data_IF_906237789213
#
_entry.id   IF_906237789213
#
_cell.length_a   1.000
_cell.length_b   1.000
_cell.length_c   1.000
_cell.angle_alpha   90.00
_cell.angle_beta   90.00
_cell.angle_gamma   90.00
#
_symmetry.space_group_name_H-M   'P 1'
#
loop_
_entity.id
_entity.type
_entity.pdbx_description
1 polymer ?
#
# COMPACT_ATOMS: atom_id res chain seq x y z
N UNK A 1 67.28 -23.43 -44.20
CA UNK A 1 67.78 -22.44 -43.44
C UNK A 1 66.91 -21.11 -42.90
N UNK A 2 66.19 -21.22 -42.06
CA UNK A 2 65.59 -19.87 -40.94
C UNK A 2 65.17 -20.17 -39.81
N UNK A 3 65.70 -19.48 -38.85
CA UNK A 3 65.22 -19.61 -37.75
C UNK A 3 64.21 -19.20 -37.31
N UNK A 4 63.02 -20.07 -36.56
CA UNK A 4 62.29 -19.33 -35.56
C UNK A 4 62.41 -18.12 -34.52
N UNK A 5 61.29 -16.99 -34.88
CA UNK A 5 61.42 -15.88 -33.81
C UNK A 5 60.38 -16.49 -32.78
N UNK A 6 60.87 -16.27 -31.49
CA UNK A 6 60.40 -16.46 -30.13
C UNK A 6 59.37 -15.50 -30.40
N UNK A 7 57.95 -15.89 -29.75
CA UNK A 7 56.86 -14.39 -29.13
C UNK A 7 56.92 -14.49 -28.08
N UNK A 8 56.77 -13.16 -27.49
CA UNK A 8 57.07 -12.66 -25.91
C UNK A 8 55.26 -13.16 -25.77
N UNK A 9 55.55 -13.63 -24.38
CA UNK A 9 54.90 -13.71 -23.41
C UNK A 9 54.25 -12.18 -22.86
N UNK A 10 52.54 -11.49 -23.39
CA UNK A 10 52.23 -10.41 -22.65
C UNK A 10 51.49 -11.09 -21.18
N UNK A 11 52.08 -10.11 -19.93
CA UNK A 11 51.64 -10.68 -18.87
C UNK A 11 50.00 -9.60 -19.41
N UNK A 12 48.79 -10.38 -18.77
CA UNK A 12 47.64 -9.95 -18.31
C UNK A 12 47.45 -9.19 -17.21
N UNK A 13 47.34 -7.84 -17.81
CA UNK A 13 47.39 -6.73 -16.72
C UNK A 13 45.45 -6.84 -15.66
N UNK A 14 45.46 -7.90 -14.32
CA UNK A 14 44.41 -7.52 -13.76
C UNK A 14 44.33 -6.17 -13.72
N UNK A 15 43.46 -5.47 -13.88
CA UNK A 15 43.15 -4.03 -13.90
C UNK A 15 41.93 -4.21 -12.42
N UNK A 16 42.81 -4.28 -10.79
CA UNK A 16 42.09 -3.78 -9.70
C UNK A 16 41.42 -2.88 -10.69
N UNK A 17 39.80 -2.78 -10.27
CA UNK A 17 38.74 -1.76 -9.61
C UNK A 17 38.88 -1.81 -8.61
N UNK A 18 39.87 -0.76 -7.70
CA UNK A 18 39.79 0.13 -6.83
C UNK A 18 38.35 0.28 -6.09
N UNK A 19 37.07 -0.29 -5.36
CA UNK A 19 35.98 0.71 -5.39
C UNK A 19 36.55 2.01 -4.76
N UNK A 20 35.85 3.05 -5.21
CA UNK A 20 36.07 4.09 -4.57
C UNK A 20 35.27 4.04 -2.71
N UNK A 21 36.11 4.82 -1.87
CA UNK A 21 36.54 4.71 -0.60
C UNK A 21 34.55 4.97 -0.13
N UNK A 22 33.95 3.97 0.75
CA UNK A 22 32.59 3.88 0.92
C UNK A 22 32.61 5.11 2.16
N UNK A 23 31.92 6.43 1.27
CA UNK A 23 31.40 7.25 2.42
C UNK A 23 31.24 6.66 3.78
N UNK A 24 31.37 6.96 4.83
CA UNK A 24 30.97 6.79 6.27
C UNK A 24 29.51 6.37 5.92
N UNK A 25 29.10 5.20 6.50
CA UNK A 25 27.85 5.16 6.27
C UNK A 25 26.90 5.80 8.07
N UNK A 26 26.44 6.58 7.93
CA UNK A 26 26.11 7.50 8.96
C UNK A 26 25.31 5.88 9.93
N UNK A 27 25.99 5.91 11.12
CA UNK A 27 25.05 5.08 12.06
C UNK A 27 23.66 4.94 12.11
N UNK A 28 22.90 3.87 12.26
CA UNK A 28 21.61 3.72 11.97
C UNK A 28 20.73 4.54 13.19
N UNK A 29 21.56 4.79 14.09
CA UNK A 29 21.32 5.42 15.75
C UNK A 29 21.46 6.96 14.96
N UNK A 30 22.36 7.44 14.45
CA UNK A 30 22.68 9.18 14.20
C UNK A 30 21.27 9.42 13.07
N UNK A 31 20.82 8.66 12.21
CA UNK A 31 19.72 8.30 11.47
C UNK A 31 18.51 8.66 11.70
N UNK A 32 18.54 7.84 13.01
CA UNK A 32 16.95 8.28 14.39
C UNK A 32 17.10 9.35 14.84
N UNK A 33 17.98 9.93 15.02
CA UNK A 33 18.29 11.08 15.71
C UNK A 33 17.95 12.15 14.67
N UNK A 34 18.84 12.45 13.61
CA UNK A 34 17.85 13.34 12.27
C UNK A 34 16.42 12.93 12.33
N UNK A 35 15.96 11.75 12.07
CA UNK A 35 14.61 12.27 11.98
C UNK A 35 14.20 12.26 13.26
N UNK A 36 14.51 12.30 14.32
CA UNK A 36 13.68 12.82 15.55
C UNK A 36 13.77 14.40 15.85
N UNK A 37 14.92 14.76 14.98
CA UNK A 37 15.22 16.42 15.21
C UNK A 37 14.03 17.00 14.03
N UNK A 38 13.98 16.42 12.45
CA UNK A 38 12.98 16.54 11.95
C UNK A 38 11.63 16.80 12.46
N UNK A 39 11.31 15.72 13.09
CA UNK A 39 9.94 15.55 13.23
C UNK A 39 9.28 17.09 14.22
N UNK A 40 10.09 17.15 15.21
CA UNK A 40 10.19 18.33 16.24
C UNK A 40 9.79 19.69 15.45
N UNK A 41 11.09 19.54 14.23
CA UNK A 41 11.40 20.61 13.97
C UNK A 41 10.19 21.22 12.80
N UNK A 42 9.58 20.30 12.12
CA UNK A 42 8.36 20.62 11.04
C UNK A 42 7.17 20.16 11.63
N UNK A 43 6.73 19.42 12.51
CA UNK A 43 5.58 19.39 13.62
C UNK A 43 5.64 19.96 15.02
N UNK A 44 3.84 20.18 15.38
CA UNK A 44 4.07 20.49 17.01
C UNK A 44 3.86 19.55 17.42
N UNK A 45 3.90 19.72 19.19
CA UNK A 45 3.83 19.03 20.14
C UNK A 45 2.60 18.35 20.05
N UNK A 46 1.43 18.78 19.78
CA UNK A 46 0.36 18.19 19.63
C UNK A 46 -0.19 17.45 18.50
N UNK A 47 0.49 17.68 17.52
CA UNK A 47 0.75 16.58 16.00
C UNK A 47 1.16 15.32 16.47
N UNK A 48 2.50 15.56 16.73
CA UNK A 48 3.40 14.27 17.42
C UNK A 48 2.80 13.36 18.08
N UNK A 49 2.00 14.28 19.72
CA UNK A 49 1.68 13.43 20.64
C UNK A 49 0.11 12.86 19.91
N UNK A 50 -0.80 13.54 19.10
CA UNK A 50 -1.60 12.93 18.19
C UNK A 50 -1.14 11.51 17.44
N UNK A 51 -0.45 11.93 16.92
CA UNK A 51 1.02 10.49 15.71
C UNK A 51 1.18 9.23 16.60
N UNK A 52 1.69 9.92 17.85
CA UNK A 52 2.67 8.63 18.56
C UNK A 52 1.45 7.99 19.50
N UNK A 53 0.35 8.90 19.64
CA UNK A 53 -0.85 8.24 20.74
C UNK A 53 -1.35 7.15 19.99
N UNK A 54 -2.05 7.44 18.54
CA UNK A 54 -3.00 7.33 18.03
C UNK A 54 -2.11 6.04 16.75
N UNK A 55 -1.20 6.21 16.58
CA UNK A 55 -0.20 5.40 15.40
C UNK A 55 0.88 4.70 16.11
N UNK A 56 1.17 5.08 17.14
CA UNK A 56 2.19 4.38 17.85
C UNK A 56 1.39 3.70 18.73
N UNK A 57 1.09 4.01 19.61
CA UNK A 57 0.14 3.09 20.85
C UNK A 57 -1.28 2.46 20.56
N UNK A 58 -2.20 3.10 20.23
CA UNK A 58 -3.27 2.64 19.94
C UNK A 58 -3.63 1.39 18.68
N UNK A 59 -2.62 1.88 17.28
CA UNK A 59 -2.99 1.09 16.38
C UNK A 59 -1.74 -0.04 16.22
N UNK A 60 -0.76 0.26 17.00
CA UNK A 60 -0.34 -1.35 17.65
C UNK A 60 -0.95 -2.43 18.59
N UNK A 61 -2.10 -1.90 19.10
CA UNK A 61 -2.75 -2.16 20.31
C UNK A 61 -3.97 -3.31 19.26
N UNK A 62 -4.46 -2.32 18.39
CA UNK A 62 -5.43 -2.72 16.80
C UNK A 62 -4.56 -4.19 16.78
N UNK A 63 -3.30 -3.83 16.21
CA UNK A 63 -2.78 -5.16 15.57
C UNK A 63 -2.52 -6.49 16.61
N UNK A 64 -2.02 -6.56 17.63
CA UNK A 64 -2.24 -7.08 18.84
C UNK A 64 -3.58 -7.82 19.24
N UNK A 65 -4.57 -6.98 19.18
CA UNK A 65 -5.72 -7.88 19.31
C UNK A 65 -6.16 -8.54 18.04
N UNK A 66 -6.04 -8.07 16.42
CA UNK A 66 -6.05 -8.86 15.43
C UNK A 66 -5.41 -10.19 15.47
N UNK A 67 -3.86 -9.75 15.96
CA UNK A 67 -3.39 -11.38 15.94
C UNK A 67 -4.01 -12.25 17.16
N UNK A 68 -4.24 -11.87 18.22
CA UNK A 68 -5.04 -12.76 18.94
C UNK A 68 -6.38 -13.07 18.74
N UNK A 69 -7.12 -12.78 17.79
CA UNK A 69 -8.17 -13.28 16.98
C UNK A 69 -7.86 -14.08 15.61
N UNK A 70 -6.63 -13.87 15.26
CA UNK A 70 -6.41 -15.05 14.34
C UNK A 70 -5.77 -16.35 14.76
N UNK A 71 -5.93 -16.53 16.16
CA UNK A 71 -5.32 -17.62 17.16
C UNK A 71 -6.50 -18.59 17.17
N UNK A 72 -7.77 -17.22 17.12
CA UNK A 72 -9.24 -18.07 16.99
C UNK A 72 -9.63 -18.28 15.70
N UNK A 73 -9.20 -18.21 14.89
CA UNK A 73 -9.94 -18.30 13.78
C UNK A 73 -10.67 -17.10 13.34
N UNK A 74 -10.75 -15.79 14.26
CA UNK A 74 -11.13 -14.69 13.66
C UNK A 74 -10.53 -13.89 12.99
N UNK A 75 -10.83 -12.87 11.82
CA UNK A 75 -10.50 -12.44 11.19
C UNK A 75 -11.23 -10.54 11.03
N UNK A 76 -10.70 -9.98 11.95
CA UNK A 76 -11.09 -8.49 11.25
C UNK A 76 -10.05 -7.29 11.13
N UNK A 77 -10.14 -6.43 10.01
CA UNK A 77 -9.01 -5.84 9.69
C UNK A 77 -8.66 -4.57 10.73
N UNK A 78 -7.44 -4.59 11.42
CA UNK A 78 -6.72 -3.28 12.40
C UNK A 78 -6.71 -2.00 11.33
N UNK A 79 -6.74 -2.50 10.07
CA UNK A 79 -6.90 -1.14 9.36
C UNK A 79 -7.91 -0.73 7.88
N UNK A 80 -8.48 -0.28 7.83
CA UNK A 80 -9.86 -0.09 6.96
C UNK A 80 -9.47 0.91 5.68
N UNK A 81 -9.16 0.52 4.58
CA UNK A 81 -9.24 1.40 3.31
C UNK A 81 -10.69 1.98 3.33
N UNK A 82 -10.85 3.03 2.58
CA UNK A 82 -12.59 3.44 2.61
C UNK A 82 -12.36 4.47 1.18
N UNK A 83 -13.28 4.60 0.06
CA UNK A 83 -12.97 5.19 -0.63
C UNK A 83 -14.36 5.74 -0.18
N UNK A 84 -14.08 7.18 -0.35
CA UNK A 84 -15.28 8.20 0.24
C UNK A 84 -16.11 8.58 -1.03
N UNK A 85 -15.78 8.75 -2.21
CA UNK A 85 -16.03 9.05 -3.56
C UNK A 85 -14.97 8.17 -4.86
N UNK A 86 -16.02 7.95 -5.79
CA UNK A 86 -15.34 7.50 -7.07
C UNK A 86 -14.62 8.48 -8.11
N UNK A 87 -15.16 9.69 -8.38
CA UNK A 87 -14.87 10.58 -9.14
C UNK A 87 -13.57 11.21 -8.77
N UNK A 88 -12.78 11.55 -10.09
CA UNK A 88 -11.54 12.19 -9.74
C UNK A 88 -11.18 13.41 -10.92
N UNK A 89 -10.56 13.93 -10.82
CA UNK A 89 -10.10 15.18 -11.67
C UNK A 89 -8.87 14.86 -13.02
N UNK A 90 -8.30 13.67 -12.48
CA UNK A 90 -7.08 13.41 -13.45
C UNK A 90 -7.55 11.89 -13.66
N UNK A 91 -6.89 11.38 -14.84
CA UNK A 91 -6.96 10.62 -15.67
C UNK A 91 -5.61 9.59 -15.28
N UNK A 92 -5.15 8.88 -14.42
CA UNK A 92 -3.98 8.78 -14.34
C UNK A 92 -3.99 6.65 -15.47
N UNK A 93 -2.50 6.73 -16.23
CA UNK A 93 -2.59 5.50 -16.77
C UNK A 93 -2.98 4.49 -15.97
N UNK A 94 -3.73 3.58 -16.08
CA UNK A 94 -3.94 2.13 -15.32
C UNK A 94 -4.68 2.09 -14.00
N UNK A 95 -5.00 3.56 -13.55
CA UNK A 95 -5.40 3.62 -12.26
C UNK A 95 -6.62 2.54 -12.25
N UNK A 96 -6.70 1.74 -10.85
CA UNK A 96 -7.95 1.33 -10.77
C UNK A 96 -9.25 1.60 -10.08
N UNK A 97 -9.29 2.52 -10.20
CA UNK A 97 -10.54 3.32 -10.01
C UNK A 97 -11.50 3.86 -11.11
N UNK A 98 -12.53 3.24 -11.31
CA UNK A 98 -13.37 4.40 -12.66
C UNK A 98 -14.32 4.93 -12.03
N UNK A 99 -13.22 5.88 -12.75
CA UNK A 99 -14.03 8.00 -12.95
C UNK A 99 -15.01 8.15 -13.81
N UNK A 100 -15.32 7.13 -14.64
CA UNK A 100 -16.08 7.33 -15.52
C UNK A 100 -17.60 6.77 -15.36
N UNK A 101 -17.77 5.96 -14.45
CA UNK A 101 -18.84 6.05 -13.60
C UNK A 101 -19.55 7.20 -13.17
N UNK A 102 -20.90 6.61 -13.30
CA UNK A 102 -21.82 8.06 -12.04
C UNK A 102 -21.25 8.19 -10.61
N UNK A 103 -20.90 9.71 -10.51
CA UNK A 103 -20.03 9.72 -9.41
C UNK A 103 -21.09 9.47 -8.25
N UNK A 104 -19.87 8.72 -7.04
CA UNK A 104 -20.79 8.38 -6.11
C UNK A 104 -20.47 8.92 -5.08
N UNK A 105 -20.62 9.23 -4.05
CA UNK A 105 -20.01 9.14 -2.68
C UNK A 105 -20.45 8.65 -1.16
N UNK A 106 -19.30 8.53 -0.35
CA UNK A 106 -20.33 7.55 1.02
C UNK A 106 -20.80 8.37 1.54
N UNK A 107 -22.17 8.21 2.16
CA UNK A 107 -22.89 8.89 2.97
C UNK A 107 -22.37 9.22 4.20
N UNK A 108 -22.64 10.37 4.51
CA UNK A 108 -21.90 10.61 6.18
C UNK A 108 -22.41 9.83 7.45
N UNK A 109 -23.57 9.56 7.50
CA UNK A 109 -24.35 8.65 8.44
C UNK A 109 -23.73 7.25 8.57
N UNK A 110 -23.59 6.60 6.94
CA UNK A 110 -23.30 5.55 7.04
C UNK A 110 -21.55 5.49 7.44
N UNK A 111 -20.61 6.44 6.79
CA UNK A 111 -19.60 6.27 7.03
C UNK A 111 -19.17 6.48 8.69
N UNK A 112 -20.13 7.03 9.17
CA UNK A 112 -19.92 7.57 10.83
C UNK A 112 -20.15 5.94 11.64
N UNK A 113 -21.13 5.40 10.82
CA UNK A 113 -21.76 4.03 11.35
C UNK A 113 -20.78 3.07 11.48
N UNK A 114 -19.91 2.81 9.87
CA UNK A 114 -18.87 2.04 10.31
C UNK A 114 -17.48 2.60 10.66
N UNK A 115 -17.04 3.51 11.15
CA UNK A 115 -15.90 4.53 11.99
C UNK A 115 -16.10 3.49 13.38
N UNK A 116 -18.01 4.01 13.86
CA UNK A 116 -17.88 3.54 15.46
C UNK A 116 -17.83 2.28 15.78
N UNK A 117 -18.51 0.86 14.77
CA UNK A 117 -18.21 -0.44 14.53
C UNK A 117 -17.26 -0.85 14.49
N UNK A 118 -16.45 -0.77 13.92
CA UNK A 118 -14.58 -0.44 13.40
C UNK A 118 -14.72 0.00 14.74
N UNK A 119 -14.40 0.91 15.31
CA UNK A 119 -13.44 1.08 16.52
C UNK A 119 -14.30 -0.07 18.02
N UNK A 120 -15.25 -0.18 17.89
CA UNK A 120 -15.41 -1.10 18.77
C UNK A 120 -14.54 -2.55 18.77
N UNK A 121 -14.55 -2.89 17.69
CA UNK A 121 -13.31 -3.69 17.20
C UNK A 121 -11.70 -3.38 17.27
N UNK A 122 -11.65 -2.31 17.69
CA UNK A 122 -10.58 -1.75 18.60
C UNK A 122 -9.56 -1.42 17.06
N UNK A 123 -10.45 -1.37 15.74
CA UNK A 123 -9.59 -0.27 14.63
C UNK A 123 -9.90 1.17 14.78
N UNK A 124 -8.34 1.96 14.66
CA UNK A 124 -8.34 2.92 14.88
C UNK A 124 -7.93 3.74 13.59
N UNK A 125 -7.13 3.00 12.59
CA UNK A 125 -6.81 3.89 11.38
C UNK A 125 -7.29 3.31 10.17
N UNK A 126 -7.89 4.52 9.55
CA UNK A 126 -8.52 4.60 8.33
C UNK A 126 -7.33 5.35 6.97
N UNK A 127 -7.41 4.51 5.90
CA UNK A 127 -6.91 5.27 4.75
C UNK A 127 -8.03 5.79 3.82
N UNK A 128 -8.11 7.10 3.72
CA UNK A 128 -9.49 7.23 3.03
C UNK A 128 -8.66 7.54 1.66
N UNK A 129 -8.98 6.87 0.79
CA UNK A 129 -8.98 6.79 -0.55
C UNK A 129 -10.47 6.98 -1.55
N UNK A 130 -10.44 6.55 -2.79
CA UNK A 130 -11.36 6.64 -3.72
C UNK A 130 -10.80 7.19 -5.29
N UNK A 131 -11.64 8.25 -5.64
CA UNK A 131 -11.04 9.05 -7.15
C UNK A 131 -10.02 10.21 -6.23
N UNK A 132 -10.73 11.52 -6.33
CA UNK A 132 -9.86 12.33 -5.44
C UNK A 132 -10.94 12.81 -4.05
N UNK A 133 -10.27 12.20 -3.03
CA UNK A 133 -11.24 12.22 -1.61
C UNK A 133 -11.71 13.66 -1.52
N UNK A 134 -10.09 15.34 -2.17
CA UNK A 134 -10.45 16.09 -1.35
C UNK A 134 -11.79 16.86 -2.35
N UNK A 135 -12.69 15.87 -3.80
CA UNK A 135 -13.89 16.50 -4.38
C UNK A 135 -14.78 15.77 -3.52
N UNK A 136 -14.68 15.19 -2.72
CA UNK A 136 -15.86 14.47 -1.94
C UNK A 136 -16.25 15.90 -0.70
N UNK A 137 -17.28 16.44 -0.94
CA UNK A 137 -18.08 17.85 -0.61
C UNK A 137 -17.96 18.15 0.63
N UNK A 138 -17.95 16.96 1.58
CA UNK A 138 -18.29 16.86 2.80
C UNK A 138 -17.10 16.02 3.87
N UNK A 139 -15.92 16.27 2.92
CA UNK A 139 -14.98 15.36 3.38
C UNK A 139 -14.56 15.73 4.97
N UNK A 140 -14.46 16.86 5.40
CA UNK A 140 -13.96 17.09 6.33
C UNK A 140 -15.25 17.01 7.63
N UNK A 141 -16.63 16.90 7.09
CA UNK A 141 -17.73 16.19 7.75
C UNK A 141 -17.31 15.05 8.44
N UNK A 142 -16.76 13.88 7.51
CA UNK A 142 -16.41 12.68 7.60
C UNK A 142 -15.26 12.16 8.86
N UNK A 143 -14.35 12.82 8.75
CA UNK A 143 -12.85 12.80 9.54
C UNK A 143 -13.10 14.16 11.04
N UNK A 144 -13.94 15.16 11.00
CA UNK A 144 -13.66 15.82 12.28
C UNK A 144 -14.56 15.40 13.31
N UNK A 145 -15.96 14.46 13.18
CA UNK A 145 -16.38 14.18 14.48
C UNK A 145 -15.68 12.53 14.98
N UNK A 146 -14.40 11.98 14.46
CA UNK A 146 -13.51 11.33 14.92
C UNK A 146 -12.48 11.47 15.17
N UNK A 147 -12.17 12.04 16.23
CA UNK A 147 -10.37 13.01 17.07
C UNK A 147 -9.47 11.93 17.77
N UNK A 148 -10.37 10.97 18.19
CA UNK A 148 -9.69 9.18 18.63
C UNK A 148 -9.09 8.46 17.58
N UNK A 149 -9.50 8.56 16.01
CA UNK A 149 -9.31 7.95 14.87
C UNK A 149 -7.73 8.48 14.35
N UNK A 150 -7.14 7.90 13.41
CA UNK A 150 -6.01 8.82 12.23
C UNK A 150 -6.47 8.15 11.34
N UNK A 151 -6.10 9.22 10.63
CA UNK A 151 -6.92 9.25 9.16
C UNK A 151 -5.83 9.56 8.11
N UNK A 152 -5.15 8.61 6.94
CA UNK A 152 -4.51 8.90 6.18
C UNK A 152 -5.12 8.82 4.72
N UNK A 153 -4.99 10.54 4.29
CA UNK A 153 -5.80 10.71 3.25
C UNK A 153 -5.05 10.35 1.54
N UNK A 154 -5.21 9.65 1.11
CA UNK A 154 -4.81 9.47 -0.73
C UNK A 154 -5.27 10.72 -1.29
N UNK A 155 -3.99 11.22 -1.86
CA UNK A 155 -4.49 12.58 -2.62
C UNK A 155 -3.92 12.95 -3.68
N UNK A 156 -3.96 13.74 -4.94
CA UNK A 156 -3.62 14.01 -5.98
C UNK A 156 -2.58 15.44 -5.41
N UNK A 157 -3.32 16.06 -4.33
CA UNK A 157 -2.96 16.99 -3.79
C UNK A 157 -3.48 18.45 -4.83
N UNK A 158 -4.02 18.46 -5.26
CA UNK A 158 -4.24 19.42 -5.86
C UNK A 158 -5.65 20.76 -5.46
N UNK A 159 -6.18 19.88 -4.87
CA UNK A 159 -7.24 20.49 -4.50
C UNK A 159 -7.29 21.58 -2.77
N UNK A 160 -6.15 20.59 -2.18
CA UNK A 160 -5.37 21.45 -1.25
C UNK A 160 -4.91 22.84 -0.99
N UNK A 161 -5.96 23.34 -1.17
CA UNK A 161 -6.03 25.09 -0.66
C UNK A 161 -5.03 25.48 0.90
N UNK A 162 -4.51 26.58 0.89
CA UNK A 162 -3.67 27.17 2.08
C UNK A 162 -5.08 27.14 3.50
N UNK A 163 -6.53 27.09 3.25
CA UNK A 163 -7.30 27.03 4.10
C UNK A 163 -7.76 25.56 4.21
N UNK A 164 -7.49 24.64 3.24
CA UNK A 164 -7.87 23.26 3.69
C UNK A 164 -6.58 22.86 4.84
N UNK A 165 -5.64 23.34 4.21
CA UNK A 165 -4.18 22.96 4.86
C UNK A 165 -4.62 23.16 6.60
N UNK A 166 -5.10 24.45 6.52
CA UNK A 166 -4.86 24.82 8.39
C UNK A 166 -6.27 24.26 8.88
N UNK A 167 -7.42 23.96 8.34
CA UNK A 167 -8.03 22.47 8.81
C UNK A 167 -7.72 21.24 8.89
N UNK A 168 -6.66 20.92 7.98
CA UNK A 168 -6.25 19.68 7.89
C UNK A 168 -5.30 19.74 9.70
N UNK A 169 -4.52 20.86 9.63
CA UNK A 169 -3.59 21.08 10.83
C UNK A 169 -4.35 21.35 12.54
N UNK A 170 -5.29 22.34 11.88
CA UNK A 170 -6.60 22.47 12.98
C UNK A 170 -6.91 20.85 13.88
N UNK A 171 -7.25 19.69 12.74
CA UNK A 171 -7.73 18.38 13.19
C UNK A 171 -6.34 17.90 13.84
N UNK A 172 -5.14 17.74 13.22
CA UNK A 172 -4.05 16.91 13.76
C UNK A 172 -4.17 15.87 14.00
N UNK A 173 -5.22 15.12 13.40
CA UNK A 173 -5.09 13.61 13.25
C UNK A 173 -5.52 12.97 11.60
N UNK A 174 -5.34 13.93 10.54
CA UNK A 174 -5.20 13.65 9.49
C UNK A 174 -3.95 13.69 8.97
N UNK A 175 -3.38 12.95 7.53
CA UNK A 175 -1.97 13.27 7.29
C UNK A 175 -2.14 13.00 5.71
N UNK A 176 -2.25 14.03 5.11
CA UNK A 176 -2.37 14.19 3.86
C UNK A 176 -1.10 12.86 3.08
N UNK A 177 -1.38 12.03 2.41
CA UNK A 177 -0.37 11.96 1.14
C UNK A 177 -0.35 11.60 -0.14
N UNK A 178 0.22 12.50 -0.32
CA UNK A 178 0.12 12.99 -1.92
C UNK A 178 1.17 12.39 -2.72
N UNK A 179 0.36 12.00 -3.91
CA UNK A 179 0.63 11.18 -4.83
C UNK A 179 1.35 11.83 -5.88
N UNK A 180 3.14 11.85 -5.87
CA UNK A 180 3.93 12.13 -7.06
C UNK A 180 4.63 11.08 -7.64
N UNK A 181 4.41 11.21 -9.16
CA UNK A 181 5.32 10.10 -9.51
C UNK A 181 6.48 10.04 -10.12
N UNK A 182 7.39 10.75 -10.23
CA UNK A 182 8.41 11.57 -10.87
C UNK A 182 8.76 12.82 -10.51
N UNK A 183 9.40 13.06 -11.50
CA UNK A 183 10.34 14.33 -12.42
C UNK A 183 8.91 15.01 -13.00
N UNK A 184 8.50 15.88 -13.54
CA UNK A 184 7.61 16.99 -14.09
C UNK A 184 7.10 16.05 -15.53
N UNK A 185 8.10 15.49 -16.30
CA UNK A 185 7.79 14.90 -17.49
C UNK A 185 7.03 13.38 -16.91
N UNK A 186 7.77 12.43 -16.30
CA UNK A 186 7.29 11.43 -15.86
C UNK A 186 5.86 11.36 -14.91
N UNK A 187 5.91 12.57 -14.06
CA UNK A 187 4.47 13.03 -13.08
C UNK A 187 3.80 12.73 -13.93
N UNK A 188 3.11 13.85 -15.14
CA UNK A 188 2.40 14.48 -16.27
C UNK A 188 2.15 13.54 -17.00
N UNK A 189 3.16 12.62 -17.95
CA UNK A 189 2.65 11.58 -18.42
C UNK A 189 1.94 10.60 -17.81
N UNK A 190 2.34 9.93 -16.75
CA UNK A 190 1.92 9.06 -16.01
C UNK A 190 0.38 9.31 -15.43
N UNK A 191 -0.09 10.75 -14.93
CA UNK A 191 -1.42 11.81 -14.48
C UNK A 191 -1.94 11.60 -15.75
N UNK A 192 -1.63 12.00 -16.86
CA UNK A 192 -2.66 11.86 -18.16
C UNK A 192 -2.93 13.32 -18.42
N UNK A 193 -2.32 14.27 -18.01
CA UNK A 193 -2.05 15.50 -18.07
C UNK A 193 -0.87 16.05 -17.57
N UNK A 194 -1.11 17.63 -18.52
CA UNK A 194 0.08 18.69 -18.32
C UNK A 194 -0.15 19.58 -17.19
N UNK A 195 0.99 19.91 -16.15
CA UNK A 195 0.72 21.20 -15.25
C UNK A 195 0.46 20.04 -13.80
N UNK A 196 0.29 18.86 -13.82
CA UNK A 196 0.20 18.11 -13.01
C UNK A 196 0.78 17.81 -11.51
N UNK A 197 2.22 18.06 -12.06
CA UNK A 197 3.48 17.90 -10.77
C UNK A 197 3.49 19.71 -9.98
N UNK A 198 2.79 20.46 -10.98
CA UNK A 198 3.50 22.07 -10.16
C UNK A 198 2.08 22.07 -9.39
N UNK A 199 0.38 21.93 -10.04
CA UNK A 199 -0.25 21.76 -9.02
C UNK A 199 -0.08 20.82 -7.52
N UNK A 200 0.48 19.95 -7.60
CA UNK A 200 0.68 18.64 -6.53
C UNK A 200 1.46 19.50 -5.62
N UNK A 201 2.26 20.10 -6.09
CA UNK A 201 3.71 20.79 -5.77
C UNK A 201 2.63 21.39 -4.70
N UNK A 202 1.96 22.56 -5.44
CA UNK A 202 1.29 23.66 -4.44
C UNK A 202 0.86 23.31 -3.47
N UNK A 203 -0.21 22.23 -3.24
CA UNK A 203 -0.72 21.54 -2.18
C UNK A 203 0.25 20.89 -1.72
N UNK A 204 1.03 20.09 -2.04
CA UNK A 204 1.78 19.59 -0.96
C UNK A 204 2.93 20.94 0.10
N UNK A 205 3.48 22.18 -0.77
CA UNK A 205 4.05 23.50 -0.10
C UNK A 205 2.77 23.99 0.97
N UNK A 206 1.50 24.08 0.42
CA UNK A 206 0.27 24.10 1.22
C UNK A 206 0.20 23.65 2.85
N UNK A 207 0.21 21.84 2.69
CA UNK A 207 0.56 21.46 3.88
C UNK A 207 1.84 21.41 4.95
N UNK A 208 2.85 21.95 3.81
CA UNK A 208 4.45 22.15 5.00
C UNK A 208 3.92 23.19 5.43
N UNK A 209 3.80 24.60 4.74
CA UNK A 209 3.78 25.86 5.26
C UNK A 209 2.91 25.78 6.44
N UNK A 210 1.83 24.72 6.59
CA UNK A 210 0.60 24.55 7.69
C UNK A 210 1.31 23.66 8.84
N UNK A 211 2.56 23.47 8.58
CA UNK A 211 2.95 21.98 9.62
C UNK A 211 1.92 20.76 9.87
N UNK A 212 1.64 20.35 8.41
CA UNK A 212 0.77 19.39 8.68
C UNK A 212 1.75 18.28 8.58
N UNK A 213 1.38 16.96 8.97
CA UNK A 213 1.97 15.36 9.50
C UNK A 213 1.97 15.29 7.57
N UNK A 214 2.83 15.41 6.75
CA UNK A 214 2.79 14.96 5.24
C UNK A 214 3.89 14.10 4.53
N UNK A 215 2.64 13.06 3.84
CA UNK A 215 3.54 12.06 3.46
C UNK A 215 3.53 12.25 1.71
N UNK A 216 4.45 11.49 1.09
CA UNK A 216 4.55 11.66 -0.15
C UNK A 216 4.58 9.95 -0.84
N UNK A 217 3.39 9.61 -1.90
CA UNK A 217 3.66 8.18 -2.20
C UNK A 217 3.51 8.21 -3.80
N UNK A 218 4.13 6.90 -3.88
CA UNK A 218 4.30 6.96 -5.74
C UNK A 218 3.98 5.38 -6.02
N UNK A 219 3.51 5.63 -6.84
CA UNK A 219 3.03 3.98 -7.53
C UNK A 219 3.97 3.72 -8.42
N UNK A 220 5.25 2.90 -8.26
CA UNK A 220 6.41 2.22 -9.18
C UNK A 220 5.71 1.71 -9.98
N UNK A 221 6.40 1.97 -11.08
CA UNK A 221 6.00 1.25 -12.36
C UNK A 221 6.98 1.45 -13.53
N UNK A 222 7.29 0.08 -14.68
CA UNK A 222 8.50 0.09 -15.03
C UNK A 222 9.01 2.02 -15.83
N UNK A 223 7.92 2.91 -15.98
CA UNK A 223 7.97 3.99 -16.66
C UNK A 223 8.67 4.77 -15.53
N UNK A 224 8.47 4.87 -14.52
CA UNK A 224 9.28 5.63 -13.58
C UNK A 224 10.06 5.03 -12.27
N UNK A 225 10.46 3.90 -12.40
CA UNK A 225 10.98 3.16 -11.28
C UNK A 225 12.61 4.06 -11.41
N UNK A 226 12.92 4.26 -12.95
CA UNK A 226 14.96 4.80 -12.63
C UNK A 226 14.37 6.39 -11.97
N UNK A 227 13.82 6.64 -12.21
CA UNK A 227 13.85 8.14 -11.88
C UNK A 227 13.46 8.13 -10.10
N UNK A 228 12.96 7.42 -9.51
CA UNK A 228 12.10 7.28 -8.05
C UNK A 228 13.42 6.42 -7.36
N UNK A 229 13.87 5.28 -7.73
CA UNK A 229 15.04 4.65 -7.00
C UNK A 229 16.12 5.16 -6.76
N UNK A 230 16.16 6.61 -6.54
CA UNK A 230 17.20 6.94 -6.66
C UNK A 230 17.97 8.04 -4.99
N UNK A 231 19.08 7.89 -4.53
CA UNK A 231 18.86 9.07 -3.08
C UNK A 231 18.81 9.95 -3.62
N UNK A 232 19.11 10.90 -4.71
CA UNK A 232 18.58 12.46 -4.91
C UNK A 232 16.95 12.47 -5.22
N UNK A 233 16.25 11.57 -5.23
CA UNK A 233 14.66 11.40 -5.30
C UNK A 233 14.25 11.54 -3.52
N UNK A 234 15.11 10.80 -2.97
CA UNK A 234 15.16 10.54 -1.54
C UNK A 234 15.31 12.21 -0.71
N UNK A 235 16.32 12.45 -1.21
CA UNK A 235 17.37 14.04 -0.40
C UNK A 235 16.23 14.89 -0.98
N UNK A 236 15.28 15.09 -2.10
CA UNK A 236 14.62 16.18 -2.35
C UNK A 236 13.40 15.89 -1.54
N UNK A 237 12.94 15.24 -1.44
CA UNK A 237 11.87 14.76 -0.38
C UNK A 237 12.06 15.35 1.28
N UNK A 238 13.01 14.94 1.38
CA UNK A 238 13.46 15.48 2.91
C UNK A 238 13.96 16.78 2.65
N UNK A 239 14.89 17.79 1.79
CA UNK A 239 14.85 18.85 1.74
C UNK A 239 13.60 19.55 1.85
N UNK A 240 12.16 19.65 1.42
CA UNK A 240 11.13 20.23 0.80
C UNK A 240 10.14 20.37 2.20
N UNK A 241 10.57 19.42 3.41
CA UNK A 241 10.24 19.34 4.54
C UNK A 241 8.78 17.65 4.52
N UNK A 242 9.28 16.43 3.52
CA UNK A 242 8.20 15.49 3.89
C UNK A 242 8.95 14.79 5.06
N UNK A 243 8.06 13.98 5.61
CA UNK A 243 8.15 13.54 6.98
C UNK A 243 8.12 12.17 6.35
N UNK A 244 7.75 11.58 5.42
CA UNK A 244 7.11 9.99 5.03
C UNK A 244 7.32 9.56 3.85
N UNK A 245 7.25 8.64 3.07
CA UNK A 245 7.30 8.29 1.68
C UNK A 245 6.90 6.61 1.71
N UNK A 246 6.21 6.44 0.36
CA UNK A 246 5.48 5.12 0.65
C UNK A 246 5.77 4.50 -0.51
N UNK A 247 5.97 3.40 -1.13
CA UNK A 247 6.60 3.13 -2.54
C UNK A 247 5.54 1.97 -2.25
N UNK A 248 4.48 2.17 -3.64
CA UNK A 248 3.26 1.19 -3.80
C UNK A 248 3.91 0.64 -5.09
N UNK A 249 3.55 -0.67 -4.99
CA UNK A 249 3.80 -1.00 -6.22
C UNK A 249 2.64 -1.45 -7.23
N UNK A 250 2.61 -1.08 -8.45
CA UNK A 250 1.42 -0.91 -9.37
C UNK A 250 1.13 -2.17 -9.96
N UNK A 251 -0.28 -2.38 -9.90
CA UNK A 251 -1.03 -3.22 -10.03
C UNK A 251 -2.33 -3.14 -11.45
N UNK A 252 -2.30 -3.98 -12.22
CA UNK A 252 -2.68 -3.75 -13.79
C UNK A 252 -4.49 -4.39 -13.30
N UNK A 253 -4.92 -3.33 -12.57
CA UNK A 253 -6.51 -3.24 -12.44
C UNK A 253 -7.46 -2.22 -13.06
N UNK A 254 -8.65 -2.47 -12.92
CA UNK A 254 -9.30 -1.38 -13.49
C UNK A 254 -9.48 -1.15 -14.96
N UNK A 255 -10.47 -0.04 -15.26
CA UNK A 255 -11.06 0.44 -17.01
C UNK A 255 -10.21 0.44 -17.59
N UNK A 256 -8.58 0.51 -17.25
CA UNK A 256 -7.25 0.82 -18.37
C UNK A 256 -5.90 0.37 -17.42
N UNK A 257 -6.95 -1.57 -17.11
CA UNK A 257 -5.44 -1.84 -16.94
C UNK A 257 -4.23 -2.04 -17.95
N UNK A 258 -3.15 -1.62 -17.07
CA UNK A 258 -1.69 -1.55 -18.01
C UNK A 258 -1.05 -2.43 -17.85
N UNK A 259 -1.05 -3.89 -17.89
CA UNK A 259 0.24 -5.07 -17.54
C UNK A 259 1.50 -4.80 -18.17
N UNK A 260 1.71 -3.33 -18.81
CA UNK A 260 3.08 -3.05 -19.43
C UNK A 260 4.30 -2.20 -18.39
N UNK A 261 2.75 -1.82 -17.67
CA UNK A 261 3.72 -1.11 -16.32
C UNK A 261 3.78 -1.81 -15.00
N UNK A 262 3.70 -3.04 -15.13
CA UNK A 262 4.14 -4.09 -14.01
C UNK A 262 5.97 -4.52 -14.25
N UNK A 263 5.95 -4.09 -12.75
CA UNK A 263 7.25 -3.93 -12.27
C UNK A 263 7.66 -5.73 -12.84
N UNK A 264 9.18 -6.07 -13.02
CA UNK A 264 9.51 -7.21 -13.23
C UNK A 264 10.06 -7.92 -12.01
N UNK A 265 10.36 -8.98 -11.63
CA UNK A 265 10.78 -9.70 -10.91
C UNK A 265 12.15 -8.93 -10.06
N UNK A 266 13.06 -8.69 -11.10
CA UNK A 266 14.40 -8.02 -10.69
C UNK A 266 14.04 -6.70 -10.31
N UNK A 267 13.51 -5.60 -11.02
CA UNK A 267 12.78 -4.49 -10.58
C UNK A 267 12.17 -4.65 -8.98
N UNK A 268 11.36 -5.26 -8.75
CA UNK A 268 10.67 -5.46 -7.44
C UNK A 268 11.68 -5.38 -6.44
N UNK A 269 12.88 -6.88 -6.77
CA UNK A 269 13.68 -6.56 -5.81
C UNK A 269 14.63 -5.68 -6.04
N UNK A 270 15.12 -4.85 -6.77
CA UNK A 270 15.68 -3.65 -6.63
C UNK A 270 14.87 -2.47 -5.94
N UNK A 271 13.44 -2.57 -5.84
CA UNK A 271 13.07 -1.57 -5.31
C UNK A 271 13.12 -2.22 -4.20
N UNK A 272 12.46 -3.21 -3.45
CA UNK A 272 12.87 -3.76 -2.04
C UNK A 272 14.54 -3.19 -1.35
N UNK A 273 15.38 -3.83 -2.50
CA UNK A 273 16.66 -3.10 -1.92
C UNK A 273 16.83 -1.82 -1.50
N UNK A 274 16.62 -0.90 -2.20
CA UNK A 274 16.38 0.49 -1.90
C UNK A 274 16.12 0.63 -1.29
N UNK A 275 14.97 0.46 -0.88
CA UNK A 275 14.10 1.05 0.50
C UNK A 275 14.79 0.37 1.77
N UNK A 276 14.91 -0.82 2.24
CA UNK A 276 16.39 -0.97 3.05
C UNK A 276 17.46 -0.61 3.21
N UNK A 277 17.56 -0.24 1.79
CA UNK A 277 19.34 0.19 2.00
C UNK A 277 18.98 2.42 2.71
N UNK A 278 18.17 2.65 1.82
CA UNK A 278 17.71 4.19 2.17
C UNK A 278 16.72 4.31 3.93
N UNK A 279 16.23 3.26 4.28
CA UNK A 279 16.10 3.20 5.65
C UNK A 279 17.17 3.37 6.84
N UNK A 280 18.20 2.70 6.12
CA UNK A 280 19.72 2.54 7.14
C UNK A 280 20.27 4.48 7.07
N UNK A 281 20.01 5.17 5.87
CA UNK A 281 20.73 5.91 5.19
C UNK A 281 20.45 7.34 5.60
N UNK A 282 19.07 7.54 5.34
CA UNK A 282 18.13 8.98 5.07
C UNK A 282 17.22 9.34 6.57
N UNK A 283 17.15 10.05 6.80
CA UNK A 283 15.86 10.60 8.08
C UNK A 283 14.93 11.31 7.83
N UNK A 284 14.19 9.80 7.00
CA UNK A 284 12.75 10.28 6.37
C UNK A 284 11.89 8.89 6.68
N UNK A 285 10.96 8.42 7.03
CA UNK A 285 10.10 7.44 7.82
C UNK A 285 9.91 6.87 5.70
N UNK A 286 10.28 5.52 5.47
CA UNK A 286 9.74 5.07 4.19
C UNK A 286 9.15 3.82 4.77
N UNK A 287 7.59 3.90 3.71
CA UNK A 287 6.79 2.65 4.26
C UNK A 287 6.99 2.01 3.10
N UNK A 288 7.09 0.29 3.28
CA UNK A 288 6.49 -0.57 2.44
C UNK A 288 6.10 -1.85 3.08
N UNK A 289 4.67 -1.91 2.77
CA UNK A 289 3.55 -2.82 3.57
C UNK A 289 3.88 -4.37 3.01
N UNK A 290 4.90 -4.72 1.57
CA UNK A 290 4.61 -5.79 1.22
C UNK A 290 5.30 -6.76 1.86
N UNK A 291 6.04 -6.93 2.39
CA UNK A 291 7.73 -7.53 3.20
C UNK A 291 7.51 -7.41 4.78
N UNK A 292 7.63 -8.56 5.17
CA UNK A 292 7.94 -8.96 6.53
C UNK A 292 9.13 -8.45 7.20
N UNK A 293 9.62 -8.55 8.35
CA UNK A 293 10.96 -8.12 9.16
C UNK A 293 12.19 -9.01 8.34
N UNK A 294 12.09 -9.93 8.17
CA UNK A 294 12.86 -10.70 7.09
C UNK A 294 12.90 -10.58 5.85
N UNK A 295 12.27 -9.89 5.55
CA UNK A 295 12.10 -9.80 4.22
C UNK A 295 11.77 -10.71 2.72
N UNK A 296 10.06 -11.41 3.27
CA UNK A 296 9.64 -12.22 2.79
C UNK A 296 8.40 -11.13 2.49
N UNK A 297 7.96 -11.47 1.27
CA UNK A 297 6.85 -11.07 0.59
C UNK A 297 5.14 -11.28 1.52
N UNK A 298 4.84 -10.56 1.57
CA UNK A 298 3.25 -10.64 2.15
C UNK A 298 2.49 -10.02 1.18
N UNK A 299 0.95 -9.89 1.25
CA UNK A 299 -0.26 -9.78 0.44
C UNK A 299 -0.99 -9.50 2.20
N UNK A 300 -1.18 -8.00 2.49
CA UNK A 300 -1.73 -7.52 3.48
C UNK A 300 -3.14 -7.81 3.58
N UNK A 301 -4.28 -8.04 2.45
CA UNK A 301 -5.58 -8.88 2.52
C UNK A 301 -5.14 -10.40 2.79
N UNK A 302 -4.35 -11.29 2.43
CA UNK A 302 -3.98 -12.45 2.85
C UNK A 302 -3.44 -12.57 4.47
N UNK A 303 -3.03 -11.55 5.03
CA UNK A 303 -2.89 -11.76 6.34
C UNK A 303 -4.14 -11.29 7.12
N UNK A 304 -5.36 -10.48 6.47
CA UNK A 304 -6.33 -9.49 6.80
C UNK A 304 -5.93 -9.01 8.12
N UNK A 305 -4.48 -8.11 7.64
CA UNK A 305 -4.38 -6.60 8.12
C UNK A 305 -5.36 -5.90 7.65
N UNK A 306 -5.81 -5.68 6.12
CA UNK A 306 -6.40 -4.43 5.96
C UNK A 306 -7.79 -4.98 4.70
N UNK A 307 -8.45 -4.58 4.77
CA UNK A 307 -9.23 -4.35 3.59
C UNK A 307 -10.14 -2.78 3.19
N UNK A 308 -10.90 -3.36 2.34
CA UNK A 308 -11.56 -1.96 1.63
C UNK A 308 -12.94 -1.97 1.60
N UNK A 309 -13.34 -0.67 1.55
CA UNK A 309 -14.58 -0.28 1.23
C UNK A 309 -14.64 0.42 0.29
N UNK A 310 -15.92 0.28 -0.60
CA UNK A 310 -15.94 1.12 -1.82
C UNK A 310 -16.93 2.31 -1.26
N UNK A 311 -17.06 3.22 -2.69
CA UNK A 311 -17.94 3.85 -2.16
C UNK A 311 -19.27 3.76 -2.22
N UNK A 312 -19.74 2.78 -2.50
CA UNK A 312 -21.25 1.86 -2.71
C UNK A 312 -21.35 1.17 -1.17
N UNK A 313 -20.07 0.73 -0.50
CA UNK A 313 -20.36 0.67 0.72
C UNK A 313 -19.92 -0.99 0.76
N UNK A 314 -19.94 -1.39 -0.25
CA UNK A 314 -19.03 -2.75 -0.51
C UNK A 314 -17.72 -3.14 0.19
N UNK A 315 -17.90 -4.72 0.83
CA UNK A 315 -16.40 -4.96 1.34
C UNK A 315 -15.80 -5.69 0.64
N UNK A 316 -14.71 -4.76 0.34
CA UNK A 316 -13.61 -6.36 -0.83
C UNK A 316 -12.22 -6.19 -0.15
N UNK A 317 -12.15 -7.63 -0.66
CA UNK A 317 -10.24 -8.22 0.43
C UNK A 317 -9.63 -6.94 0.07
N UNK A 318 -9.52 -6.34 -1.28
CA UNK A 318 -8.54 -4.90 -0.92
C UNK A 318 -8.76 -3.95 -2.44
N UNK A 319 -8.12 -2.55 -2.33
CA UNK A 319 -8.64 -1.92 -3.38
C UNK A 319 -8.56 -2.53 -4.79
N UNK A 320 -7.92 -3.37 -4.75
CA UNK A 320 -7.65 -3.85 -6.31
C UNK A 320 -8.29 -5.28 -6.81
N UNK A 321 -8.71 -5.64 -5.85
CA UNK A 321 -9.96 -6.77 -5.72
C UNK A 321 -11.41 -5.98 -5.66
N UNK A 322 -11.81 -5.99 -6.92
CA UNK A 322 -12.99 -5.02 -6.55
C UNK A 322 -14.21 -6.31 -6.79
N UNK A 323 -14.39 -7.37 -6.58
CA UNK A 323 -15.68 -7.86 -5.43
C UNK A 323 -16.35 -8.04 -4.86
N UNK A 324 -17.14 -8.07 -4.13
CA UNK A 324 -18.31 -7.88 -3.07
C UNK A 324 -18.78 -8.69 -3.08
N UNK A 325 -19.13 -9.08 -1.53
CA UNK A 325 -20.46 -10.29 -1.23
C UNK A 325 -21.24 -9.12 0.16
N UNK A 326 -20.82 -8.80 1.17
CA UNK A 326 -20.86 -8.12 1.67
C UNK A 326 -21.12 -6.72 1.63
N UNK A 327 -21.96 -5.66 2.72
CA UNK A 327 -21.89 -4.11 2.54
C UNK A 327 -22.18 -4.04 3.86
N UNK A 328 -21.62 -2.67 4.01
CA UNK A 328 -21.42 -2.26 5.40
C UNK A 328 -22.72 -1.41 5.47
N UNK A 329 -23.76 -1.36 4.59
CA UNK A 329 -25.25 -1.52 4.60
C UNK A 329 -26.46 -2.69 5.22
N UNK A 330 -27.04 -2.49 6.29
CA UNK A 330 -27.56 -3.30 7.08
C UNK A 330 -29.31 -3.33 5.95
N UNK A 331 -29.43 -4.33 5.70
CA UNK A 331 -31.00 -4.60 5.02
C UNK A 331 -32.16 -5.46 5.59
N UNK A 332 -32.91 -5.51 5.29
CA UNK A 332 -33.88 -6.28 6.02
C UNK A 332 -33.46 -7.56 5.95
N UNK A 333 -32.71 -8.55 5.05
CA UNK A 333 -32.76 -9.48 4.36
C UNK A 333 -30.89 -9.86 4.88
N UNK A 334 -29.77 -8.41 5.02
CA UNK A 334 -28.70 -8.65 5.98
C UNK A 334 -29.06 -8.02 7.21
N UNK A 335 -29.76 -8.16 8.54
CA UNK A 335 -29.49 -7.03 9.80
C UNK A 335 -28.08 -7.38 10.12
N UNK A 336 -26.76 -7.94 9.91
CA UNK A 336 -25.71 -8.17 10.46
C UNK A 336 -25.39 -6.56 10.48
N UNK A 337 -24.38 -6.29 11.64
CA UNK A 337 -23.38 -5.16 11.93
C UNK A 337 -22.11 -5.67 10.93
N UNK A 338 -21.33 -4.95 10.94
CA UNK A 338 -20.01 -4.73 10.44
C UNK A 338 -18.94 -5.71 11.25
N UNK A 339 -19.23 -6.03 12.42
CA UNK A 339 -18.22 -7.07 12.95
C UNK A 339 -18.66 -8.65 12.50
N UNK A 340 -19.75 -9.15 12.22
CA UNK A 340 -20.55 -9.84 11.80
C UNK A 340 -20.09 -10.22 10.29
N UNK A 341 -20.41 -9.43 9.59
CA UNK A 341 -20.19 -9.31 8.26
C UNK A 341 -18.59 -9.77 8.12
N UNK A 342 -17.72 -8.89 8.67
CA UNK A 342 -16.12 -9.42 8.56
C UNK A 342 -15.90 -10.95 9.07
N UNK A 343 -16.90 -11.32 10.05
CA UNK A 343 -16.29 -12.36 10.57
C UNK A 343 -16.96 -14.09 10.35
N UNK A 344 -18.25 -13.67 9.50
CA UNK A 344 -19.04 -14.78 9.31
C UNK A 344 -18.91 -14.60 7.74
N UNK A 345 -18.04 -13.82 6.94
CA UNK A 345 -17.95 -14.00 5.33
C UNK A 345 -17.07 -15.28 4.98
N UNK A 346 -17.59 -16.34 4.24
CA UNK A 346 -17.21 -17.31 3.62
C UNK A 346 -16.57 -16.85 2.36
N UNK A 347 -17.10 -15.69 1.62
CA UNK A 347 -15.84 -15.44 0.73
C UNK A 347 -14.64 -15.06 1.16
N UNK A 348 -14.76 -14.02 2.07
CA UNK A 348 -13.30 -12.88 2.61
C UNK A 348 -12.20 -14.43 3.13
N UNK A 349 -13.12 -15.35 4.00
CA UNK A 349 -12.66 -16.70 4.68
C UNK A 349 -11.89 -17.08 3.27
N UNK A 350 -12.56 -17.58 2.41
CA UNK A 350 -11.77 -18.52 1.01
C UNK A 350 -11.01 -17.80 0.17
N UNK A 351 -11.40 -16.19 0.05
CA UNK A 351 -10.50 -15.55 -0.67
C UNK A 351 -8.76 -15.72 0.08
N UNK A 352 -9.01 -15.30 1.65
CA UNK A 352 -7.38 -15.48 2.47
C UNK A 352 -6.82 -16.70 2.20
N UNK A 353 -7.89 -17.65 2.51
CA UNK A 353 -7.19 -19.23 2.49
C UNK A 353 -6.50 -19.38 1.27
N UNK A 354 -6.78 -18.86 -0.11
CA UNK A 354 -6.64 -19.43 -1.10
C UNK A 354 -5.39 -18.69 -1.69
N UNK A 355 -5.75 -16.69 -1.17
CA UNK A 355 -4.32 -16.22 -1.40
C UNK A 355 -2.95 -16.76 -0.13
N UNK A 356 -3.02 -17.41 1.13
CA UNK A 356 -1.99 -17.76 1.45
C UNK A 356 -1.53 -18.52 1.13
N UNK A 357 -2.26 -19.73 0.36
CA UNK A 357 -1.78 -21.03 -0.11
C UNK A 357 -1.14 -20.89 -1.58
N UNK A 358 -1.55 -19.62 -2.60
CA UNK A 358 -1.15 -19.89 -3.83
C UNK A 358 0.08 -19.07 -3.92
N UNK A 359 0.11 -17.75 -2.90
CA UNK A 359 0.90 -16.79 -3.31
C UNK A 359 1.47 -16.52 -2.42
N UNK A 360 2.92 -15.87 -1.77
CA UNK A 360 2.90 -14.54 -0.88
C UNK A 360 3.23 -13.21 -1.29
N UNK A 361 3.09 -13.53 -2.83
CA UNK A 361 2.74 -12.14 -3.08
C UNK A 361 1.33 -11.53 -3.51
N UNK A 362 1.23 -10.79 -4.84
CA UNK A 362 -0.14 -10.80 -5.22
C UNK A 362 -1.31 -11.70 -6.35
N UNK A 363 -2.21 -12.10 -5.21
CA UNK A 363 -3.05 -12.60 -6.41
C UNK A 363 -3.51 -12.43 -7.61
N UNK A 364 -4.19 -11.07 -7.45
CA UNK A 364 -4.46 -10.67 -8.75
C UNK A 364 -3.59 -10.37 -9.83
N UNK A 365 -2.23 -10.26 -9.52
CA UNK A 365 -0.63 -10.59 -10.01
C UNK A 365 -0.69 -12.18 -11.24
N UNK A 366 -0.56 -12.67 -9.93
CA UNK A 366 0.29 -14.09 -9.85
C UNK A 366 -0.70 -15.02 -10.71
N UNK A 367 -2.16 -14.80 -9.74
CA UNK A 367 -2.90 -16.27 -9.81
C UNK A 367 -4.46 -15.43 -9.81
N UNK A 368 -4.71 -15.02 -11.26
CA UNK A 368 -6.21 -14.12 -11.76
C UNK A 368 -7.03 -15.51 -11.61
N UNK A 369 -6.11 -16.63 -12.18
CA UNK A 369 -7.46 -17.72 -12.13
C UNK A 369 -8.01 -18.75 -11.48
N UNK A 370 -7.36 -18.53 -10.51
CA UNK A 370 -7.70 -18.56 -9.64
C UNK A 370 -8.74 -18.02 -8.12
N UNK A 371 -7.88 -17.07 -8.03
CA UNK A 371 -8.83 -15.58 -7.74
C UNK A 371 -10.86 -15.74 -8.46
N UNK A 372 -10.52 -15.91 -9.64
CA UNK A 372 -11.79 -15.97 -10.37
C UNK A 372 -12.39 -17.14 -10.12
N UNK A 373 -11.79 -18.46 -9.73
CA UNK A 373 -12.79 -19.33 -9.23
C UNK A 373 -13.34 -18.76 -7.71
N UNK A 374 -12.82 -18.58 -7.03
CA UNK A 374 -12.92 -17.96 -5.91
C UNK A 374 -14.15 -16.79 -6.11
N UNK A 375 -14.30 -15.95 -6.46
CA UNK A 375 -15.08 -15.11 -6.86
C UNK A 375 -16.88 -15.70 -8.04
N UNK A 376 -16.32 -16.26 -8.56
CA UNK A 376 -17.81 -17.62 -8.99
C UNK A 376 -18.37 -18.22 -7.70
N UNK A 377 -17.56 -19.01 -7.54
CA UNK A 377 -18.10 -20.02 -6.62
C UNK A 377 -18.82 -19.46 -5.12
N UNK A 378 -18.15 -17.99 -4.76
CA UNK A 378 -19.19 -17.56 -3.72
C UNK A 378 -19.88 -16.19 -4.11
N UNK A 379 -20.15 -16.20 -5.51
CA UNK A 379 -21.29 -15.66 -6.61
C UNK A 379 -20.85 -13.70 -6.09
N UNK A 380 -19.71 -13.60 -5.63
CA UNK A 380 -19.42 -12.29 -5.29
C UNK A 380 -19.66 -10.98 -6.70
N UNK A 381 -19.62 -10.42 -6.66
CA UNK A 381 -20.61 -9.41 -7.18
C UNK A 381 -19.43 -8.25 -7.80
N UNK A 382 -19.59 -8.11 -9.05
CA UNK A 382 -18.74 -6.66 -9.65
C UNK A 382 -18.37 -5.30 -8.76
N UNK A 383 -18.10 -5.03 -7.76
CA UNK A 383 -18.20 -3.44 -6.68
C UNK A 383 -17.87 -2.37 -7.43
N UNK A 384 -17.84 -2.44 -8.65
CA UNK A 384 -17.15 -1.03 -9.64
C UNK A 384 -18.50 -0.62 -10.40
N UNK A 385 -19.66 -1.28 -10.54
CA UNK A 385 -20.90 -0.80 -11.48
C UNK A 385 -20.38 -0.89 -12.71
N UNK A 386 -19.24 -1.24 -13.19
CA UNK A 386 -18.83 -1.41 -14.54
C UNK A 386 -19.42 -2.68 -15.33
N UNK A 387 -19.75 -3.35 -14.34
CA UNK A 387 -19.98 -4.98 -14.45
C UNK A 387 -18.84 -6.08 -15.87
N UNK A 388 -17.79 -5.33 -16.05
CA UNK A 388 -17.26 -5.60 -16.48
C UNK A 388 -15.60 -6.54 -15.97
N UNK A 389 -15.39 -6.20 -14.37
CA UNK A 389 -14.56 -6.21 -13.55
C UNK A 389 -13.91 -8.08 -13.90
N UNK A 390 -14.97 -8.83 -13.98
CA UNK A 390 -15.03 -10.31 -14.07
C UNK A 390 -14.12 -10.70 -15.32
N UNK A 391 -14.73 -10.12 -16.47
CA UNK A 391 -14.37 -10.31 -17.87
C UNK A 391 -12.37 -9.85 -17.87
N UNK A 392 -12.26 -8.39 -17.40
CA UNK A 392 -11.20 -7.52 -16.78
C UNK A 392 -9.91 -9.01 -15.95
N UNK A 393 -10.81 -9.21 -15.66
CA UNK A 393 -9.91 -10.55 -14.09
C UNK A 393 -9.40 -11.47 -15.31
N UNK A 394 -10.31 -12.05 -16.11
CA UNK A 394 -10.57 -13.51 -16.99
C UNK A 394 -9.40 -12.67 -18.11
N UNK A 395 -9.48 -12.05 -18.80
CA UNK A 395 -7.93 -11.76 -19.73
C UNK A 395 -6.88 -11.71 -18.94
N UNK A 396 -6.36 -11.55 -17.63
CA UNK A 396 -5.27 -11.77 -17.11
C UNK A 396 -4.68 -12.58 -17.09
N UNK A 397 -3.07 -12.95 -17.63
CA UNK A 397 -2.34 -14.37 -17.60
C UNK A 397 -1.56 -14.35 -16.06
N UNK A 398 -1.34 -15.66 -15.53
CA UNK A 398 -1.01 -15.78 -14.99
C UNK A 398 0.78 -15.97 -15.08
N UNK A 399 1.16 -15.13 -13.87
CA UNK A 399 2.49 -14.99 -13.82
C UNK A 399 3.09 -15.64 -13.19
N UNK A 400 4.46 -15.56 -13.11
CA UNK A 400 5.36 -16.11 -11.97
C UNK A 400 5.57 -15.61 -10.73
N UNK A 401 5.22 -15.57 -9.41
CA UNK A 401 5.61 -15.19 -8.05
C UNK A 401 6.56 -14.35 -8.21
N UNK A 402 6.48 -13.28 -7.66
CA UNK A 402 7.75 -12.20 -7.29
C UNK A 402 8.11 -12.33 -6.18
N UNK A 403 7.87 -13.64 -5.40
CA UNK A 403 8.30 -14.20 -4.14
C UNK A 403 9.48 -14.99 -4.43
N UNK A 404 10.38 -15.30 -4.28
CA UNK A 404 11.27 -16.28 -4.20
C UNK A 404 12.38 -16.54 -3.30
N UNK A 405 12.41 -17.94 -2.49
CA UNK A 405 12.69 -18.23 -1.54
C UNK A 405 14.04 -17.66 -1.66
N UNK A 406 14.71 -17.66 -0.64
CA UNK A 406 16.57 -17.75 -0.57
C UNK A 406 16.89 -16.32 -1.27
N UNK A 407 16.06 -15.43 -1.81
CA UNK A 407 16.42 -14.16 -2.19
C UNK A 407 15.61 -12.99 -1.31
N UNK A 408 15.25 -13.03 -0.27
CA UNK A 408 15.07 -12.55 0.98
C UNK A 408 15.81 -11.12 1.28
N UNK A 409 15.42 -9.97 1.35
CA UNK A 409 16.12 -8.75 1.68
C UNK A 409 15.09 -8.55 3.04
N UNK A 410 16.66 -9.02 4.18
CA UNK A 410 15.73 -8.63 5.65
C UNK A 410 16.15 -7.03 5.82
N UNK A 411 15.29 -6.53 6.95
CA UNK A 411 15.57 -5.56 7.81
C UNK A 411 17.15 -4.61 7.76
N UNK A 412 17.54 -4.21 7.73
CA UNK A 412 18.37 -3.48 8.44
C UNK A 412 18.59 -3.02 9.65
N UNK A 413 17.75 -1.60 9.41
CA UNK A 413 17.71 -0.71 10.63
C UNK A 413 16.94 -1.29 11.54
N UNK A 414 17.76 -1.40 12.79
CA UNK A 414 16.47 -1.95 14.42
C UNK A 414 15.40 -1.28 14.42
N UNK A 415 15.18 0.04 14.04
CA UNK A 415 13.29 0.26 14.62
C UNK A 415 12.55 0.07 12.87
N UNK A 416 13.35 -0.36 12.15
CA UNK A 416 12.14 -1.11 11.38
C UNK A 416 11.81 -2.61 11.43
N UNK A 417 12.86 -3.21 11.92
CA UNK A 417 12.98 -4.46 12.69
C UNK A 417 11.63 -4.47 13.10
N UNK A 418 11.75 -3.75 14.72
CA UNK A 418 10.15 -4.01 15.32
C UNK A 418 9.49 -3.07 14.80
N UNK A 419 8.77 -1.82 13.74
CA UNK A 419 7.88 -2.04 13.42
C UNK A 419 7.25 -2.57 12.81
N UNK A 420 8.21 -3.70 11.67
CA UNK A 420 7.80 -4.75 11.04
C UNK A 420 7.07 -5.86 11.54
N UNK A 421 8.00 -6.22 12.96
CA UNK A 421 6.96 -7.22 14.13
C UNK A 421 5.45 -6.79 14.53
N UNK A 422 5.41 -5.45 14.88
CA UNK A 422 4.38 -5.01 15.24
C UNK A 422 3.52 -4.87 14.32
N UNK A 423 3.28 -4.75 13.05
CA UNK A 423 2.58 -4.24 12.20
C UNK A 423 2.66 -5.25 10.90
N UNK A 424 4.06 -5.36 10.69
CA UNK A 424 3.61 -6.67 8.92
C UNK A 424 4.27 -7.45 9.35
N UNK A 425 4.03 -8.35 10.03
CA UNK A 425 4.67 -9.65 9.87
C UNK A 425 3.51 -10.39 9.39
N UNK A 426 3.50 -11.76 9.05
CA UNK A 426 3.02 -12.52 8.64
C UNK A 426 2.06 -13.20 9.12
N UNK A 427 1.99 -13.26 10.87
CA UNK A 427 1.78 -13.60 11.85
C UNK A 427 1.41 -14.70 11.79
N UNK A 428 2.14 -15.69 11.07
CA UNK A 428 1.81 -17.12 10.91
C UNK A 428 0.83 -17.64 9.83
N UNK A 429 0.38 -16.91 8.97
CA UNK A 429 -0.83 -17.05 7.78
C UNK A 429 -0.03 -18.09 7.14
N UNK A 430 0.93 -17.74 6.56
CA UNK A 430 1.74 -18.42 4.96
C UNK A 430 2.33 -19.90 6.03
N UNK A 431 2.48 -20.42 6.91
CA UNK A 431 2.94 -21.41 7.76
C UNK A 431 2.34 -22.75 7.00
N UNK A 432 3.11 -23.79 6.65
CA UNK A 432 3.29 -25.02 6.08
C UNK A 432 2.97 -25.36 4.66
N UNK A 433 3.17 -23.81 3.78
CA UNK A 433 2.29 -23.74 2.77
C UNK A 433 3.94 -23.82 2.06
N UNK A 434 4.26 -24.58 0.79
CA UNK A 434 5.34 -24.26 0.07
C UNK A 434 5.06 -23.44 -1.37
N UNK A 435 5.44 -22.45 -1.37
CA UNK A 435 5.15 -21.30 -2.35
C UNK A 435 6.20 -21.29 -3.62
N UNK A 436 7.04 -22.53 -3.71
CA UNK A 436 8.18 -22.23 -4.31
C UNK A 436 7.91 -22.60 -5.85
N UNK A 437 6.68 -23.63 -5.55
CA UNK A 437 5.93 -24.55 -6.87
C UNK A 437 5.42 -23.62 -7.75
N UNK A 438 6.19 -23.47 -9.26
CA UNK A 438 5.33 -22.77 -10.15
C UNK A 438 4.64 -23.65 -10.66
N UNK A 439 4.16 -24.75 -10.28
CA UNK A 439 3.16 -25.89 -10.54
C UNK A 439 1.34 -25.37 -9.85
N UNK A 440 0.59 -25.41 -10.77
CA UNK A 440 -0.61 -25.07 -10.85
C UNK A 440 -0.61 -25.56 -9.62
N UNK A 441 -1.08 -25.65 -8.27
CA UNK A 441 -1.74 -26.42 -7.43
C UNK A 441 -3.05 -26.86 -7.79
N UNK A 442 -3.21 -28.61 -7.55
CA UNK A 442 -4.19 -29.55 -7.65
C UNK A 442 -5.56 -28.48 -7.67
N UNK A 443 -6.74 -28.60 -8.11
CA UNK A 443 -7.76 -28.18 -8.25
C UNK A 443 -7.95 -28.59 -6.78
N UNK A 444 -8.23 -27.66 -5.82
CA UNK A 444 -8.36 -27.12 -4.15
C UNK A 444 -9.83 -28.14 -4.39
N UNK A 445 -9.23 -29.86 -3.83
CA UNK A 445 -10.48 -30.93 -3.27
C UNK A 445 -11.59 -30.09 -2.51
N UNK A 446 -12.55 -30.02 -2.48
CA UNK A 446 -14.01 -28.65 -1.95
C UNK A 446 -14.12 -29.76 -0.58
N UNK A 447 -13.84 -31.11 -0.63
CA UNK A 447 -14.02 -31.97 0.80
C UNK A 447 -12.85 -31.34 1.90
N UNK A 448 -11.69 -30.58 1.79
CA UNK A 448 -10.97 -30.33 2.58
C UNK A 448 -11.50 -29.55 3.55
N UNK A 449 -12.41 -28.58 3.21
CA UNK A 449 -12.98 -27.36 3.85
C UNK A 449 -14.15 -27.74 4.42
N UNK A 450 -14.41 -28.48 4.66
CA UNK A 450 -15.93 -29.27 5.49
C UNK A 450 -15.93 -29.43 6.59
N UNK A 451 -14.80 -29.55 6.59
CA UNK A 451 -13.99 -30.86 8.60
C UNK A 451 -13.48 -30.30 8.70
N UNK A 452 -13.33 -28.21 9.13
CA UNK A 452 -12.90 -27.50 9.62
C UNK A 452 -13.22 -26.74 10.43
#
# INVERSE_FOLDING_TARGET
QRSPRRFGSRRNGFIQFTSPPIRATLSPMLTTLKLAARLLRYNDARTLWKLAWTMGVKAALSVERHKRRLKRGEVFPPFLYVSVINSCNLRCQGCWVDVSAKQQTIDPPAFHKLVREAKEMGNVFFGIVGGEPFMHPRLFELLEPHPDCYFQVFTNGQFITDEKAKRLRQLGNVTPLISVEGTEIVSDDRRGRKDVLSKTMEGLHNCLRNRVFTGVCTSLARTNIDDLLTEKWVDRLIDIGVMYTWFHVYRPMGPDARPDLCLTPEQQRRARQFVVEMRAKKPIIIIDAYYDGEGRALCPAATGISHHINPWGGIEPCPIVQFTKESIHSTADDPRGLREKFLQSDYLRDFRSLAQQSTRGCIVLERPDLLKQVIERHGAKDGTVRGTALEELSAMRVRTSQYHPGHEIPEKHWAYRIAKRLWFSDFGVYNGHDHTSTAAPALIDSRRFAEA
#
